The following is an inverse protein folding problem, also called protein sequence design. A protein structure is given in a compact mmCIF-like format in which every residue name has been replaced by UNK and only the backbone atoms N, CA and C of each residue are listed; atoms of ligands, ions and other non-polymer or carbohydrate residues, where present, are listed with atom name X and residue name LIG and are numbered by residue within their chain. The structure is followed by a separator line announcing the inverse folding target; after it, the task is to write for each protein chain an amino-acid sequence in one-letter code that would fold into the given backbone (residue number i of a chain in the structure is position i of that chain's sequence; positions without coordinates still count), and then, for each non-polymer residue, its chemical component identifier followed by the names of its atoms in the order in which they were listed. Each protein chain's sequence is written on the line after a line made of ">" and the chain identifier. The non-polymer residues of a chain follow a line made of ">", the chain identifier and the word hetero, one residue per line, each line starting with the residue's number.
data_IF_343703117015
#
_entry.id   IF_343703117015
#
_cell.length_a   1.000
_cell.length_b   1.000
_cell.length_c   1.000
_cell.angle_alpha   90.00
_cell.angle_beta   90.00
_cell.angle_gamma   90.00
#
_symmetry.space_group_name_H-M   'P 1'
#
loop_
_entity.id
_entity.type
_entity.pdbx_description
1 polymer ?
#
# COMPACT_ATOMS: atom_id res chain seq x y z
N UNK A 1 47.44 -7.43 -13.29
CA UNK A 1 47.04 -7.50 -15.19
C UNK A 1 46.11 -6.34 -14.84
N UNK A 2 46.93 -4.79 -15.00
CA UNK A 2 47.70 -4.92 -15.62
C UNK A 2 47.83 -5.27 -17.33
N UNK A 3 46.81 -4.10 -18.52
CA UNK A 3 47.53 -4.47 -19.84
C UNK A 3 46.85 -3.29 -20.06
N UNK A 4 48.12 -1.74 -20.51
CA UNK A 4 48.09 -1.50 -21.73
C UNK A 4 47.64 -0.02 -21.62
N UNK A 5 48.41 1.12 -21.51
CA UNK A 5 49.06 1.48 -22.96
C UNK A 5 47.55 2.23 -24.13
N UNK A 6 47.85 3.76 -24.74
CA UNK A 6 48.83 4.71 -24.21
C UNK A 6 48.27 6.29 -25.05
N UNK A 7 48.44 7.28 -24.71
CA UNK A 7 47.99 8.46 -25.61
C UNK A 7 49.26 9.49 -24.69
N UNK A 8 50.37 9.50 -25.07
CA UNK A 8 50.92 10.74 -25.26
C UNK A 8 50.57 11.77 -26.26
N UNK A 9 50.00 12.93 -25.29
CA UNK A 9 50.02 14.50 -25.58
C UNK A 9 50.87 15.15 -25.35
N UNK A 10 51.17 15.69 -26.66
CA UNK A 10 52.18 16.56 -26.42
C UNK A 10 51.87 17.93 -27.12
N UNK A 11 51.97 18.79 -25.98
CA UNK A 11 51.56 20.21 -26.06
C UNK A 11 52.37 20.87 -27.07
N UNK A 12 51.84 21.65 -27.81
CA UNK A 12 52.52 22.76 -28.93
C UNK A 12 53.42 23.88 -27.89
N UNK A 13 54.82 23.82 -27.96
CA UNK A 13 55.27 24.90 -27.65
C UNK A 13 55.16 26.00 -28.65
N UNK A 14 54.91 27.50 -28.55
CA UNK A 14 55.07 28.17 -29.47
C UNK A 14 56.44 29.44 -29.44
N UNK A 15 57.40 28.95 -30.01
CA UNK A 15 58.21 29.68 -29.93
C UNK A 15 58.78 30.46 -31.44
N UNK A 16 57.89 31.79 -31.81
CA UNK A 16 58.63 32.87 -32.57
C UNK A 16 59.61 33.00 -32.59
N UNK A 17 60.34 33.27 -34.17
CA UNK A 17 61.70 34.29 -34.27
C UNK A 17 61.35 34.73 -36.21
N UNK A 18 61.23 36.14 -35.93
CA UNK A 18 61.16 36.60 -36.99
C UNK A 18 62.81 37.13 -37.14
N UNK A 19 63.18 36.87 -38.40
CA UNK A 19 64.61 37.45 -38.62
C UNK A 19 65.45 36.84 -40.85
N UNK A 20 64.92 37.00 -41.41
CA UNK A 20 65.58 37.18 -42.40
C UNK A 20 64.93 38.58 -43.80
N UNK A 21 65.98 39.27 -43.01
CA UNK A 21 66.03 40.28 -43.59
C UNK A 21 67.24 40.16 -44.73
N UNK A 22 67.11 41.05 -46.09
CA UNK A 22 68.21 40.65 -46.80
C UNK A 22 69.24 40.23 -46.73
N UNK A 23 69.50 39.52 -47.99
CA UNK A 23 70.49 38.74 -48.46
C UNK A 23 70.21 39.09 -49.64
N UNK A 24 70.70 40.60 -50.35
CA UNK A 24 70.96 40.49 -51.64
C UNK A 24 72.58 40.47 -52.75
N UNK A 25 72.28 39.20 -52.33
CA UNK A 25 73.32 38.02 -52.75
C UNK A 25 72.90 37.81 -54.53
N UNK A 26 73.91 38.23 -55.35
CA UNK A 26 73.47 38.15 -57.32
C UNK A 26 72.47 36.68 -57.32
N UNK A 27 71.19 37.19 -58.00
CA UNK A 27 70.45 35.78 -57.88
C UNK A 27 71.15 34.56 -58.86
N UNK A 28 71.79 34.26 -59.09
CA UNK A 28 72.57 33.43 -60.47
C UNK A 28 72.92 32.13 -59.34
N UNK A 29 72.68 32.14 -58.10
CA UNK A 29 73.46 30.39 -57.60
C UNK A 29 71.84 29.94 -57.12
N UNK A 30 70.83 30.05 -57.56
CA UNK A 30 69.94 28.94 -57.57
C UNK A 30 70.00 27.54 -58.82
N UNK A 31 69.34 26.30 -58.26
CA UNK A 31 69.79 24.80 -59.14
C UNK A 31 68.89 24.85 -59.90
N UNK A 32 67.95 25.82 -60.42
CA UNK A 32 67.16 26.27 -61.54
C UNK A 32 67.91 27.10 -62.45
N UNK A 33 69.62 27.65 -62.40
CA UNK A 33 70.11 29.19 -63.47
C UNK A 33 71.45 28.00 -63.94
N UNK A 34 71.85 26.85 -63.06
CA UNK A 34 72.78 26.33 -63.42
C UNK A 34 73.09 25.94 -64.82
N UNK A 35 72.10 25.36 -65.65
CA UNK A 35 72.08 25.49 -66.93
C UNK A 35 72.19 26.58 -68.16
N UNK A 36 71.62 27.42 -67.68
CA UNK A 36 71.78 28.75 -68.18
C UNK A 36 73.21 29.16 -67.93
N UNK A 37 73.66 29.18 -66.61
CA UNK A 37 75.48 29.78 -66.65
C UNK A 37 76.11 28.90 -66.95
N UNK A 38 76.24 27.55 -67.71
CA UNK A 38 77.02 26.41 -68.37
C UNK A 38 76.78 26.88 -69.58
N UNK A 39 75.66 27.46 -70.22
CA UNK A 39 75.38 27.91 -71.75
C UNK A 39 76.04 29.12 -71.67
N UNK A 40 75.99 29.94 -70.76
CA UNK A 40 77.18 31.55 -70.79
C UNK A 40 78.84 30.74 -70.90
N UNK A 41 79.42 30.15 -70.36
CA UNK A 41 80.43 29.66 -70.35
C UNK A 41 80.83 29.15 -71.14
N UNK A 42 79.81 28.78 -72.47
CA UNK A 42 80.15 28.12 -73.75
C UNK A 42 80.30 29.02 -74.88
N UNK A 43 79.98 30.42 -74.44
CA UNK A 43 79.85 31.34 -75.14
C UNK A 43 81.04 31.98 -75.69
N UNK A 44 81.22 32.54 -77.31
CA UNK A 44 82.14 33.98 -77.70
C UNK A 44 82.41 34.69 -76.75
N UNK A 45 83.47 35.46 -76.86
CA UNK A 45 83.85 37.16 -76.06
C UNK A 45 82.56 38.29 -76.90
N UNK A 46 82.31 37.29 -78.34
CA UNK A 46 82.33 38.85 -78.55
C UNK A 46 80.28 38.38 -78.66
N UNK A 47 79.92 37.34 -78.50
CA UNK A 47 78.24 37.05 -77.95
C UNK A 47 77.97 37.53 -76.80
N UNK A 48 78.64 36.98 -75.50
CA UNK A 48 78.86 37.28 -74.40
C UNK A 48 79.03 38.76 -74.28
N UNK A 49 79.45 39.91 -75.00
CA UNK A 49 79.20 41.16 -74.97
C UNK A 49 78.01 41.75 -75.18
N UNK A 50 77.63 40.94 -76.34
CA UNK A 50 75.90 41.30 -76.89
C UNK A 50 75.12 40.48 -76.13
N UNK A 51 75.45 39.53 -75.24
CA UNK A 51 74.39 38.55 -74.93
C UNK A 51 73.76 40.17 -73.59
N UNK A 52 73.70 41.01 -73.04
CA UNK A 52 72.90 41.71 -71.92
C UNK A 52 72.03 42.55 -72.87
N UNK A 53 72.44 42.79 -73.92
CA UNK A 53 71.63 43.32 -74.71
C UNK A 53 70.54 42.70 -75.83
N UNK A 54 70.79 41.32 -75.98
CA UNK A 54 69.97 40.51 -76.47
C UNK A 54 68.99 40.22 -75.05
N UNK A 55 69.56 40.06 -73.37
CA UNK A 55 68.68 39.34 -72.91
C UNK A 55 67.77 40.65 -72.48
N UNK A 56 68.03 41.55 -72.41
CA UNK A 56 67.27 43.14 -72.24
C UNK A 56 66.20 42.80 -73.24
N UNK A 57 66.60 43.10 -74.43
CA UNK A 57 65.84 42.73 -75.66
C UNK A 57 64.60 41.88 -75.68
N UNK A 58 65.45 40.48 -75.41
CA UNK A 58 64.25 39.52 -75.15
C UNK A 58 63.21 39.38 -73.84
N UNK A 59 63.98 40.40 -72.55
CA UNK A 59 63.57 40.27 -71.21
C UNK A 59 62.02 41.50 -71.47
N UNK A 60 62.52 42.44 -72.29
CA UNK A 60 61.29 43.68 -72.60
C UNK A 60 60.19 42.88 -73.84
N UNK A 61 61.09 42.10 -74.31
CA UNK A 61 59.69 41.57 -75.30
C UNK A 61 58.46 40.08 -74.29
N UNK A 62 59.25 39.31 -73.47
CA UNK A 62 58.49 38.72 -72.77
C UNK A 62 58.07 39.25 -72.09
N UNK A 63 58.47 40.60 -71.38
CA UNK A 63 57.76 41.38 -71.05
C UNK A 63 56.64 41.83 -71.80
N UNK A 64 56.87 41.97 -72.59
CA UNK A 64 55.72 43.00 -73.55
C UNK A 64 54.65 41.62 -74.04
N UNK A 65 54.98 40.58 -73.72
CA UNK A 65 54.41 39.62 -74.33
C UNK A 65 52.90 38.85 -73.18
N UNK A 66 54.39 39.06 -72.17
CA UNK A 66 53.22 39.08 -70.77
C UNK A 66 52.37 40.06 -70.64
N UNK A 67 52.71 40.84 -70.58
CA UNK A 67 51.68 42.48 -70.44
C UNK A 67 50.09 42.26 -71.79
N UNK A 68 50.48 41.64 -72.64
CA UNK A 68 50.03 41.51 -73.80
C UNK A 68 49.04 40.31 -73.43
N UNK A 69 49.30 39.12 -73.45
CA UNK A 69 48.53 38.10 -72.94
C UNK A 69 47.85 38.34 -71.51
N UNK A 70 48.33 39.24 -70.58
CA UNK A 70 47.56 39.54 -69.45
C UNK A 70 46.41 40.74 -69.85
N UNK A 71 46.33 41.16 -71.19
CA UNK A 71 45.63 41.93 -71.46
C UNK A 71 44.33 41.38 -72.10
N UNK A 72 45.25 40.84 -73.04
CA UNK A 72 44.30 39.76 -73.89
C UNK A 72 42.99 38.92 -72.50
N UNK A 73 44.27 38.33 -72.14
CA UNK A 73 43.04 37.24 -71.19
C UNK A 73 43.04 38.04 -69.88
N UNK A 74 43.33 38.86 -69.31
CA UNK A 74 42.63 40.01 -68.15
C UNK A 74 41.61 39.00 -67.79
N UNK A 75 40.42 39.06 -68.39
CA UNK A 75 39.02 38.49 -67.91
C UNK A 75 39.18 37.06 -67.56
N UNK A 76 39.86 36.13 -68.08
CA UNK A 76 40.03 34.85 -67.67
C UNK A 76 41.01 34.88 -66.47
N UNK A 77 42.13 35.91 -66.19
CA UNK A 77 42.61 36.36 -64.69
C UNK A 77 41.45 36.47 -64.11
N UNK A 78 40.90 36.88 -64.14
CA UNK A 78 39.65 37.74 -63.27
C UNK A 78 38.90 37.04 -62.74
N UNK A 79 38.31 35.85 -64.11
CA UNK A 79 37.41 35.06 -63.34
C UNK A 79 37.69 33.91 -62.56
N UNK A 80 39.38 33.73 -62.70
CA UNK A 80 40.04 32.71 -61.67
C UNK A 80 40.16 33.43 -60.42
N UNK A 81 40.15 34.35 -60.30
CA UNK A 81 40.69 35.09 -58.91
C UNK A 81 39.66 35.17 -58.50
N UNK A 82 38.15 35.45 -59.08
CA UNK A 82 36.77 35.36 -58.65
C UNK A 82 36.28 34.19 -58.68
N UNK A 83 36.84 33.04 -58.88
CA UNK A 83 36.43 31.68 -59.09
C UNK A 83 37.40 31.12 -57.57
N UNK A 84 38.28 31.52 -57.52
CA UNK A 84 39.43 31.16 -56.32
C UNK A 84 38.35 31.81 -54.95
N UNK A 85 38.45 32.88 -55.07
CA UNK A 85 37.77 33.75 -53.77
C UNK A 85 36.36 33.36 -53.42
N UNK A 86 35.30 32.87 -54.36
CA UNK A 86 34.07 32.62 -54.31
C UNK A 86 34.73 30.98 -53.37
N UNK A 87 35.11 29.87 -53.91
CA UNK A 87 35.41 29.09 -53.42
C UNK A 87 36.20 29.31 -52.30
N UNK A 88 37.04 30.11 -51.80
CA UNK A 88 37.32 30.61 -50.41
C UNK A 88 36.50 30.95 -49.22
N UNK A 89 35.34 31.46 -49.88
CA UNK A 89 34.30 32.02 -48.79
C UNK A 89 33.15 30.75 -48.60
N UNK A 90 33.01 29.77 -49.43
CA UNK A 90 32.65 28.83 -49.62
C UNK A 90 33.06 27.74 -48.54
N UNK A 91 34.04 27.78 -48.74
CA UNK A 91 35.26 26.81 -47.75
C UNK A 91 35.00 27.29 -45.69
N UNK A 92 35.33 28.62 -46.35
CA UNK A 92 34.89 29.35 -44.71
C UNK A 92 33.73 29.11 -44.24
N UNK A 93 32.82 29.45 -45.13
CA UNK A 93 31.35 29.08 -44.37
C UNK A 93 30.89 27.59 -44.46
N UNK A 94 31.31 26.69 -45.36
CA UNK A 94 31.44 25.55 -44.73
C UNK A 94 31.93 25.26 -43.54
N UNK A 95 33.18 25.77 -42.91
CA UNK A 95 33.71 25.91 -41.85
C UNK A 95 33.17 26.33 -40.88
N UNK A 96 32.66 26.91 -40.48
CA UNK A 96 31.49 27.77 -39.84
C UNK A 96 30.20 26.78 -39.84
N UNK A 97 29.48 26.43 -40.31
CA UNK A 97 28.45 25.46 -40.93
C UNK A 97 28.70 24.37 -39.77
N UNK A 98 30.18 24.06 -39.98
CA UNK A 98 31.05 22.22 -39.38
C UNK A 98 31.07 22.81 -37.71
N UNK A 99 31.62 24.38 -37.56
CA UNK A 99 31.78 23.81 -35.97
C UNK A 99 30.66 24.25 -35.31
N UNK A 100 29.66 24.86 -36.06
CA UNK A 100 28.24 25.10 -35.93
C UNK A 100 27.14 23.45 -35.27
N UNK A 101 27.53 22.59 -36.26
CA UNK A 101 26.94 21.41 -35.91
C UNK A 101 27.67 20.16 -34.81
N UNK A 102 28.90 20.74 -34.75
CA UNK A 102 29.75 20.09 -33.65
C UNK A 102 29.55 20.95 -32.27
N UNK A 103 29.01 22.10 -32.43
CA UNK A 103 28.65 22.39 -30.98
C UNK A 103 27.14 22.09 -30.70
N UNK A 104 26.32 21.91 -31.90
CA UNK A 104 24.63 21.84 -31.30
C UNK A 104 24.65 20.28 -31.23
N UNK A 105 25.09 19.03 -32.16
CA UNK A 105 25.13 17.75 -31.82
C UNK A 105 25.23 17.12 -30.17
N UNK A 106 26.02 17.80 -29.15
CA UNK A 106 25.65 17.68 -27.95
C UNK A 106 24.73 17.83 -27.03
N UNK A 107 23.96 19.05 -27.28
CA UNK A 107 22.97 19.71 -27.07
C UNK A 107 21.79 18.74 -27.61
N UNK A 108 21.79 18.52 -29.05
CA UNK A 108 20.40 17.47 -29.19
C UNK A 108 21.08 15.66 -28.30
N UNK A 109 22.12 15.52 -28.52
CA UNK A 109 22.83 13.78 -27.59
C UNK A 109 21.71 14.32 -25.91
N UNK A 110 22.46 15.55 -25.66
CA UNK A 110 21.98 15.86 -23.72
C UNK A 110 20.23 15.97 -24.00
N UNK A 111 19.64 16.37 -25.08
CA UNK A 111 17.80 16.57 -24.91
C UNK A 111 17.39 14.81 -25.35
N UNK A 112 17.66 14.68 -26.25
CA UNK A 112 17.66 12.59 -26.13
C UNK A 112 18.11 11.96 -24.90
N UNK A 113 18.67 11.98 -24.55
CA UNK A 113 19.13 11.51 -22.96
C UNK A 113 18.02 11.77 -22.17
N UNK A 114 17.87 13.39 -22.06
CA UNK A 114 16.78 13.78 -21.13
C UNK A 114 15.43 13.28 -21.23
N UNK A 115 14.78 13.09 -22.36
CA UNK A 115 13.73 12.79 -23.28
C UNK A 115 13.34 11.19 -23.22
N UNK A 116 14.45 10.32 -22.79
CA UNK A 116 14.74 8.78 -22.96
C UNK A 116 14.25 8.55 -21.55
N UNK A 117 15.03 9.14 -20.44
CA UNK A 117 14.87 9.26 -18.90
C UNK A 117 13.51 9.62 -18.63
N UNK A 118 12.83 10.63 -19.38
CA UNK A 118 11.76 11.03 -18.61
C UNK A 118 10.69 10.50 -19.60
N UNK A 119 10.84 9.62 -20.58
CA UNK A 119 9.48 9.10 -21.30
C UNK A 119 9.77 7.34 -20.39
N UNK A 120 11.50 6.81 -19.67
CA UNK A 120 10.95 5.73 -18.86
C UNK A 120 10.32 5.81 -18.23
N UNK A 121 10.66 7.02 -16.92
CA UNK A 121 9.27 7.25 -16.10
C UNK A 121 8.27 7.56 -16.46
N UNK A 122 7.72 8.04 -17.32
CA UNK A 122 6.09 7.62 -18.04
C UNK A 122 6.30 6.46 -18.25
N UNK A 123 6.17 5.62 -18.90
CA UNK A 123 6.29 4.04 -18.85
C UNK A 123 6.19 3.79 -17.88
N UNK A 124 6.87 3.66 -17.16
CA UNK A 124 7.05 2.92 -15.98
C UNK A 124 5.33 3.09 -15.53
N UNK A 125 5.58 4.38 -14.69
CA UNK A 125 3.78 4.67 -14.36
C UNK A 125 2.51 4.67 -15.04
N UNK A 126 3.09 4.26 -16.22
CA UNK A 126 1.86 4.23 -17.12
C UNK A 126 2.07 2.22 -17.05
N UNK A 127 2.55 2.01 -16.93
CA UNK A 127 2.79 0.42 -16.51
C UNK A 127 1.90 0.28 -15.45
N UNK A 128 2.32 0.22 -14.22
CA UNK A 128 1.61 0.49 -12.85
C UNK A 128 0.14 0.44 -13.21
N UNK A 129 -0.23 2.32 -13.54
CA UNK A 129 -1.26 2.38 -13.58
C UNK A 129 -2.33 1.49 -15.17
N UNK A 130 -1.36 1.22 -15.54
CA UNK A 130 -2.51 -0.18 -16.98
C UNK A 130 -2.22 -1.65 -15.33
N UNK A 131 -1.56 -1.99 -15.33
CA UNK A 131 -1.88 -3.27 -13.98
C UNK A 131 -2.84 -3.05 -12.73
N UNK A 132 -2.89 -1.77 -12.26
CA UNK A 132 -3.92 -0.85 -11.40
C UNK A 132 -5.17 -1.32 -12.21
N UNK A 133 -5.37 -0.48 -13.36
CA UNK A 133 -6.67 -1.16 -14.06
C UNK A 133 -7.43 -2.64 -14.59
N UNK A 134 -6.02 -3.00 -14.76
CA UNK A 134 -6.41 -4.54 -15.45
C UNK A 134 -6.80 -5.24 -13.64
N UNK A 135 -6.68 -4.85 -12.73
CA UNK A 135 -6.62 -5.42 -11.24
C UNK A 135 -8.08 -4.41 -10.66
N UNK A 136 -8.41 -3.73 -11.24
CA UNK A 136 -9.28 -2.40 -10.22
C UNK A 136 -10.48 -3.40 -9.90
N UNK A 137 -11.00 -4.38 -10.60
CA UNK A 137 -12.54 -4.75 -10.33
C UNK A 137 -12.03 -5.53 -9.30
N UNK A 138 -10.97 -6.24 -9.15
CA UNK A 138 -10.74 -7.83 -7.51
C UNK A 138 -10.28 -6.73 -6.44
N UNK A 139 -9.86 -5.47 -6.52
CA UNK A 139 -9.13 -5.18 -5.43
C UNK A 139 -10.55 -3.60 -4.96
N UNK A 140 -12.25 -3.56 -6.04
CA UNK A 140 -13.01 -3.24 -5.55
C UNK A 140 -13.87 -3.98 -4.93
N UNK A 141 -14.09 -5.15 -5.45
CA UNK A 141 -14.54 -6.24 -4.37
C UNK A 141 -13.76 -6.58 -3.25
N UNK A 142 -12.69 -6.61 -2.94
CA UNK A 142 -11.50 -6.56 -1.84
C UNK A 142 -12.34 -5.52 -0.45
N UNK A 143 -12.74 -4.06 -1.20
CA UNK A 143 -13.18 -3.07 -0.95
C UNK A 143 -14.33 -3.10 0.30
N UNK A 144 -15.24 -3.93 -0.87
CA UNK A 144 -16.84 -4.21 -0.54
C UNK A 144 -16.82 -5.05 0.15
N UNK A 145 -15.74 -6.07 0.79
CA UNK A 145 -15.82 -6.93 1.97
C UNK A 145 -16.66 -6.48 3.03
N UNK A 146 -16.49 -5.40 4.02
CA UNK A 146 -17.12 -4.68 4.89
C UNK A 146 -18.49 -4.76 4.79
N UNK A 147 -19.26 -3.69 3.96
CA UNK A 147 -21.05 -3.26 3.42
C UNK A 147 -21.40 -4.71 2.98
N UNK A 148 -20.60 -5.59 2.67
CA UNK A 148 -21.26 -6.86 2.04
C UNK A 148 -21.28 -7.83 3.88
N UNK A 149 -20.15 -8.04 4.54
CA UNK A 149 -20.95 -8.46 5.76
C UNK A 149 -21.55 -7.80 6.67
N UNK A 150 -21.71 -6.66 6.23
CA UNK A 150 -23.14 -5.80 7.03
C UNK A 150 -24.52 -6.32 6.98
N UNK A 151 -24.35 -6.48 5.76
CA UNK A 151 -25.53 -6.94 4.78
C UNK A 151 -25.84 -8.92 5.03
N UNK A 152 -24.70 -9.63 5.23
CA UNK A 152 -24.91 -10.49 5.79
C UNK A 152 -25.39 -10.96 7.40
N UNK A 153 -24.72 -10.01 7.97
CA UNK A 153 -25.12 -9.99 9.33
C UNK A 153 -26.66 -9.19 9.82
N UNK A 154 -26.61 -8.71 8.93
CA UNK A 154 -28.19 -7.81 8.97
C UNK A 154 -29.52 -9.15 8.65
N UNK A 155 -28.94 -9.64 7.24
CA UNK A 155 -29.86 -10.98 6.94
C UNK A 155 -29.72 -12.06 7.68
N UNK A 156 -28.89 -12.16 9.01
CA UNK A 156 -28.74 -13.25 9.87
C UNK A 156 -27.99 -14.16 9.47
N UNK A 157 -27.14 -14.65 8.51
CA UNK A 157 -26.28 -14.67 7.64
C UNK A 157 -24.86 -15.27 8.18
N UNK A 158 -25.10 -15.15 9.49
CA UNK A 158 -24.29 -15.01 10.15
C UNK A 158 -22.57 -16.07 9.71
N UNK A 159 -23.01 -17.23 9.40
CA UNK A 159 -21.45 -17.77 8.74
C UNK A 159 -20.91 -17.38 7.57
N UNK A 160 -21.35 -17.13 6.86
CA UNK A 160 -21.00 -16.26 5.66
C UNK A 160 -19.91 -14.78 5.84
N UNK A 161 -20.75 -14.21 6.87
CA UNK A 161 -19.41 -13.16 7.79
C UNK A 161 -18.52 -13.65 8.41
N UNK A 162 -18.85 -14.88 9.15
CA UNK A 162 -17.75 -15.29 9.61
C UNK A 162 -16.46 -16.05 8.38
N UNK A 163 -16.93 -16.60 7.46
CA UNK A 163 -16.06 -16.69 6.80
C UNK A 163 -15.33 -15.34 6.27
N UNK A 164 -16.19 -14.36 5.73
CA UNK A 164 -15.22 -12.85 5.64
C UNK A 164 -14.30 -12.60 6.59
N UNK A 165 -14.69 -12.70 7.35
CA UNK A 165 -13.52 -12.17 8.39
C UNK A 165 -12.42 -12.71 8.75
N UNK A 166 -12.26 -14.32 8.36
CA UNK A 166 -11.68 -15.72 8.48
C UNK A 166 -10.61 -15.46 6.90
N UNK A 167 -11.00 -14.86 5.95
CA UNK A 167 -10.82 -14.50 4.73
C UNK A 167 -9.75 -12.89 4.73
N UNK A 168 -10.43 -12.32 5.51
CA UNK A 168 -9.52 -10.87 5.66
C UNK A 168 -8.98 -10.83 6.60
N UNK A 169 -8.86 -11.31 7.69
CA UNK A 169 -7.78 -12.00 8.71
C UNK A 169 -6.41 -12.92 8.04
N UNK A 170 -6.72 -14.26 7.37
CA UNK A 170 -5.55 -14.53 6.49
C UNK A 170 -5.22 -13.46 5.42
N UNK A 171 -5.37 -12.84 4.74
CA UNK A 171 -5.05 -11.29 3.78
C UNK A 171 -4.02 -10.62 4.79
N UNK A 172 -4.58 -10.14 6.00
CA UNK A 172 -3.90 -9.30 7.00
C UNK A 172 -2.79 -10.03 7.45
N UNK A 173 -2.62 -11.18 7.73
CA UNK A 173 -1.12 -12.14 8.04
C UNK A 173 -0.29 -12.53 7.12
N UNK A 174 -0.65 -12.49 5.87
CA UNK A 174 -0.46 -12.22 4.42
C UNK A 174 0.61 -10.91 3.98
N UNK A 175 -0.08 -9.66 4.01
CA UNK A 175 0.59 -8.17 3.67
C UNK A 175 0.40 -7.82 4.86
N UNK A 176 1.23 -7.80 5.99
CA UNK A 176 0.46 -6.75 7.26
C UNK A 176 1.35 -5.45 6.84
N UNK A 177 2.15 -5.26 5.50
CA UNK A 177 3.26 -3.87 5.22
C UNK A 177 2.11 -2.73 4.66
N UNK A 178 1.06 -3.29 3.86
CA UNK A 178 0.11 -2.70 2.87
C UNK A 178 -1.13 -1.72 4.16
N UNK A 179 -1.11 -0.70 4.45
CA UNK A 179 -1.92 0.00 4.96
C UNK A 179 -3.61 -0.03 4.45
N UNK A 180 -3.99 -0.47 3.68
CA UNK A 180 -5.19 -0.74 3.13
C UNK A 180 -5.61 -1.51 3.56
N UNK A 181 -5.05 -2.88 3.69
CA UNK A 181 -5.24 -4.12 4.00
C UNK A 181 -5.73 -4.09 6.08
N UNK A 182 -4.65 -3.50 5.97
CA UNK A 182 -4.86 -3.13 7.75
C UNK A 182 -5.74 -2.41 8.36
N UNK A 183 -6.24 -0.83 7.29
CA UNK A 183 -7.87 -0.31 7.13
C UNK A 183 -9.22 -1.69 7.25
N UNK A 184 -8.69 -2.18 6.26
CA UNK A 184 -9.69 -3.28 5.77
C UNK A 184 -10.11 -4.39 7.33
N UNK A 185 -9.00 -4.84 7.82
CA UNK A 185 -9.34 -5.87 8.81
C UNK A 185 -9.35 -4.94 10.22
N UNK A 186 -9.36 -3.77 10.61
CA UNK A 186 -9.70 -3.16 11.44
C UNK A 186 -11.29 -2.94 11.35
N UNK A 187 -11.78 -2.38 10.54
CA UNK A 187 -13.21 -1.97 9.97
C UNK A 187 -14.07 -3.69 10.03
N UNK A 188 -13.24 -4.85 9.66
CA UNK A 188 -13.75 -5.89 9.61
C UNK A 188 -13.92 -6.50 11.19
N UNK A 189 -12.54 -6.42 11.59
CA UNK A 189 -13.04 -6.35 13.13
C UNK A 189 -13.99 -5.68 14.33
N UNK A 190 -14.12 -4.11 13.82
CA UNK A 190 -15.08 -3.91 14.42
C UNK A 190 -16.93 -3.73 14.18
N UNK A 191 -16.66 -4.67 12.48
CA UNK A 191 -18.00 -5.36 12.74
C UNK A 191 -18.17 -6.09 13.15
N UNK A 192 -17.31 -6.70 13.36
CA UNK A 192 -17.30 -8.14 14.78
C UNK A 192 -17.63 -8.03 15.76
N UNK A 193 -17.86 -6.92 16.30
CA UNK A 193 -17.76 -6.11 17.91
C UNK A 193 -18.82 -6.50 17.60
N UNK A 194 -19.65 -5.32 16.55
CA UNK A 194 -21.24 -5.55 16.52
C UNK A 194 -21.85 -6.79 16.53
N UNK A 195 -21.50 -7.16 15.58
CA UNK A 195 -21.96 -8.66 15.84
C UNK A 195 -21.82 -9.39 17.02
N UNK A 196 -20.88 -9.61 17.45
CA UNK A 196 -20.95 -10.09 19.21
C UNK A 196 -22.01 -9.11 19.77
N UNK A 197 -21.80 -7.98 20.48
CA UNK A 197 -22.92 -7.14 20.88
C UNK A 197 -24.51 -7.54 20.51
N UNK A 198 -24.53 -7.56 19.72
CA UNK A 198 -25.95 -8.02 18.75
C UNK A 198 -26.65 -9.09 19.18
N UNK A 199 -25.72 -10.58 19.10
CA UNK A 199 -25.52 -11.68 19.73
C UNK A 199 -25.81 -11.57 21.11
N UNK A 200 -25.23 -10.68 21.89
CA UNK A 200 -25.42 -11.03 23.55
C UNK A 200 -26.65 -10.13 23.99
N UNK A 201 -26.92 -9.24 22.77
CA UNK A 201 -28.12 -8.64 23.04
C UNK A 201 -29.48 -9.68 23.01
N UNK A 202 -29.49 -10.50 21.98
CA UNK A 202 -30.35 -11.19 21.33
C UNK A 202 -30.26 -12.93 22.58
N UNK A 203 -29.22 -12.86 23.07
CA UNK A 203 -29.12 -13.92 24.77
C UNK A 203 -29.60 -13.02 25.69
N UNK A 204 -29.84 -11.60 25.88
CA UNK A 204 -30.70 -10.96 26.51
C UNK A 204 -32.04 -10.98 26.59
N UNK A 205 -32.92 -11.97 25.58
CA UNK A 205 -34.19 -12.06 25.35
C UNK A 205 -34.17 -13.09 25.49
N UNK A 206 -36.21 -13.30 25.64
CA UNK A 206 -36.69 -14.86 24.96
C UNK A 206 -36.55 -15.28 24.30
N UNK A 207 -35.93 -16.06 24.60
CA UNK A 207 -35.13 -17.46 23.30
C UNK A 207 -34.93 -18.66 23.67
N UNK A 208 -36.00 -19.62 22.25
CA UNK A 208 -35.75 -20.55 22.98
C UNK A 208 -34.15 -21.71 22.83
N UNK A 209 -34.32 -22.91 22.58
CA UNK A 209 -32.92 -23.86 22.95
C UNK A 209 -32.52 -23.59 22.13
N UNK A 210 -32.80 -23.70 20.75
CA UNK A 210 -32.33 -24.42 19.17
C UNK A 210 -31.61 -22.79 18.86
N UNK A 211 -32.15 -21.89 19.10
CA UNK A 211 -31.58 -20.29 18.56
C UNK A 211 -30.24 -20.28 20.21
N UNK A 212 -30.21 -20.41 20.77
CA UNK A 212 -29.03 -20.14 21.96
C UNK A 212 -27.89 -21.00 21.53
N UNK A 213 -28.32 -22.56 21.09
CA UNK A 213 -27.54 -23.49 20.54
C UNK A 213 -26.54 -22.92 19.45
N UNK A 214 -27.18 -21.74 18.67
CA UNK A 214 -26.78 -21.29 17.05
C UNK A 214 -26.00 -20.49 17.52
N UNK A 215 -26.62 -19.25 18.71
CA UNK A 215 -25.85 -17.90 19.16
C UNK A 215 -24.65 -18.26 19.54
N UNK A 216 -25.00 -19.51 20.77
CA UNK A 216 -23.15 -19.81 20.85
C UNK A 216 -22.24 -20.45 20.73
N UNK A 217 -23.33 -21.33 19.23
CA UNK A 217 -22.08 -21.69 18.32
C UNK A 217 -21.31 -21.03 17.22
N UNK A 218 -22.02 -19.96 16.85
CA UNK A 218 -21.20 -18.64 16.16
C UNK A 218 -20.43 -17.57 17.39
N UNK A 219 -21.01 -17.48 18.69
CA UNK A 219 -19.74 -17.13 19.68
C UNK A 219 -18.53 -17.76 19.71
N UNK A 220 -18.65 -19.35 19.62
CA UNK A 220 -17.54 -19.90 19.69
C UNK A 220 -16.83 -20.17 18.65
N UNK A 221 -16.99 -20.03 17.65
CA UNK A 221 -16.49 -20.08 16.13
C UNK A 221 -15.84 -18.48 15.74
N UNK A 222 -16.17 -17.13 16.50
CA UNK A 222 -15.50 -16.18 16.67
C UNK A 222 -14.26 -16.38 17.33
N UNK A 223 -14.09 -17.18 18.06
CA UNK A 223 -12.85 -17.45 19.43
C UNK A 223 -12.73 -16.17 20.16
N UNK A 224 -13.70 -15.52 20.39
CA UNK A 224 -13.27 -14.31 21.12
C UNK A 224 -12.91 -14.48 22.70
N UNK A 225 -14.24 -15.37 22.64
CA UNK A 225 -14.29 -15.77 24.44
C UNK A 225 -13.26 -17.03 24.73
N UNK A 226 -12.47 -17.59 25.54
CA UNK A 226 -13.04 -19.02 26.23
C UNK A 226 -14.51 -19.81 26.79
N UNK A 227 -13.90 -20.84 26.76
CA UNK A 227 -14.88 -21.64 27.21
C UNK A 227 -15.47 -21.52 28.44
N UNK A 228 -14.82 -21.30 29.76
CA UNK A 228 -15.17 -20.63 30.49
C UNK A 228 -15.72 -19.03 30.51
N UNK A 229 -15.38 -18.14 30.28
CA UNK A 229 -15.72 -16.76 29.75
C UNK A 229 -17.46 -16.92 28.93
N UNK A 230 -17.04 -18.26 28.03
CA UNK A 230 -18.64 -18.01 27.18
C UNK A 230 -19.56 -18.33 27.82
N UNK A 231 -19.26 -19.75 28.95
CA UNK A 231 -20.62 -20.11 30.32
C UNK A 231 -20.69 -18.95 31.19
N UNK A 232 -19.55 -18.00 31.29
CA UNK A 232 -20.19 -17.21 32.35
C UNK A 232 -21.04 -15.68 31.55
N UNK A 233 -20.74 -15.54 30.27
CA UNK A 233 -21.20 -14.09 29.48
C UNK A 233 -22.72 -15.05 29.36
N UNK A 234 -22.99 -16.84 29.10
CA UNK A 234 -24.35 -17.31 28.81
C UNK A 234 -25.03 -16.64 30.50
N UNK A 235 -24.66 -16.95 30.99
CA UNK A 235 -25.29 -16.63 32.65
C UNK A 235 -25.35 -15.41 32.81
N UNK A 236 -24.63 -14.35 32.34
CA UNK A 236 -24.86 -12.94 32.56
C UNK A 236 -25.72 -12.66 32.18
N UNK A 237 -25.97 -12.83 30.34
CA UNK A 237 -26.74 -12.65 29.73
C UNK A 237 -27.99 -13.25 30.32
N UNK A 238 -28.77 -14.23 30.81
CA UNK A 238 -29.50 -15.41 31.23
C UNK A 238 -30.16 -14.10 32.42
N UNK A 239 -29.06 -13.85 33.66
CA UNK A 239 -29.67 -12.79 34.69
C UNK A 239 -30.00 -11.83 34.36
N UNK A 240 -29.16 -10.90 33.55
CA UNK A 240 -29.64 -9.75 33.21
C UNK A 240 -31.43 -9.63 32.48
N UNK A 241 -31.68 -11.03 31.80
CA UNK A 241 -33.18 -11.38 31.09
C UNK A 241 -34.11 -11.52 32.35
N UNK A 242 -33.94 -12.26 32.95
CA UNK A 242 -34.45 -12.35 34.34
C UNK A 242 -34.51 -11.19 35.12
N UNK A 243 -33.68 -10.25 35.34
CA UNK A 243 -33.57 -8.80 36.24
C UNK A 243 -34.55 -8.00 35.77
N UNK A 244 -34.96 -7.96 33.91
CA UNK A 244 -35.69 -7.57 33.29
C UNK A 244 -37.34 -7.59 33.27
N UNK A 245 -37.26 -9.17 33.53
CA UNK A 245 -38.64 -9.40 33.69
C UNK A 245 -39.01 -9.34 34.93
N UNK A 246 -38.37 -9.41 36.03
CA UNK A 246 -38.39 -9.12 37.48
C UNK A 246 -38.84 -7.33 37.85
N UNK A 247 -38.17 -6.85 36.67
CA UNK A 247 -38.37 -5.39 37.06
C UNK A 247 -39.07 -4.65 36.41
N UNK A 248 -39.85 -5.22 35.57
CA UNK A 248 -41.76 -4.99 34.91
C UNK A 248 -42.49 -5.57 35.37
N UNK A 249 -42.51 -6.01 36.44
CA UNK A 249 -43.58 -6.29 37.55
C UNK A 249 -44.17 -5.30 38.55
N UNK A 250 -45.33 -5.30 38.22
CA UNK A 250 -45.84 -4.39 39.24
C UNK A 250 -45.78 -4.29 41.10
N UNK A 251 -44.63 -3.62 41.30
CA UNK A 251 -44.48 -3.48 42.72
C UNK A 251 -45.22 -2.54 43.53
N UNK A 252 -46.49 -1.84 43.21
CA UNK A 252 -47.79 -1.36 43.78
C UNK A 252 -48.15 -2.12 45.10
N UNK A 253 -48.48 -3.34 44.41
CA UNK A 253 -49.13 -4.90 45.62
C UNK A 253 -47.68 -6.03 45.76
N UNK A 254 -47.72 -5.68 46.95
CA UNK A 254 -46.49 -6.47 47.60
C UNK A 254 -46.87 -7.90 47.19
N UNK A 255 -47.92 -8.80 47.59
CA UNK A 255 -48.87 -9.85 47.34
C UNK A 255 -48.44 -10.66 45.83
N UNK A 256 -48.55 -9.42 44.85
CA UNK A 256 -49.23 -9.56 43.50
C UNK A 256 -47.57 -9.82 42.88
N UNK A 257 -46.74 -9.17 43.17
CA UNK A 257 -45.36 -8.84 43.13
C UNK A 257 -44.51 -10.18 43.49
N UNK A 258 -44.95 -10.40 44.85
CA UNK A 258 -44.18 -12.02 45.64
C UNK A 258 -44.35 -13.10 44.36
N UNK A 259 -46.18 -13.25 44.14
CA UNK A 259 -46.94 -14.35 42.85
C UNK A 259 -45.76 -14.10 41.69
N UNK A 260 -45.67 -12.90 41.21
CA UNK A 260 -45.21 -12.92 40.34
C UNK A 260 -44.06 -13.63 40.09
N UNK A 261 -43.14 -12.93 40.98
CA UNK A 261 -41.29 -12.96 41.04
C UNK A 261 -41.68 -14.50 41.17
N UNK A 262 -42.02 -14.99 42.41
CA UNK A 262 -42.17 -16.78 42.48
C UNK A 262 -42.42 -17.34 40.98
N UNK A 263 -43.64 -16.94 40.03
CA UNK A 263 -43.93 -17.68 39.26
C UNK A 263 -43.16 -17.48 37.79
N UNK A 264 -42.37 -16.46 37.84
CA UNK A 264 -40.79 -15.79 37.15
C UNK A 264 -39.59 -16.89 37.13
N UNK A 265 -39.19 -17.15 38.28
CA UNK A 265 -38.16 -17.94 39.01
C UNK A 265 -38.46 -19.34 38.29
N UNK A 266 -39.65 -19.88 38.79
CA UNK A 266 -40.16 -21.36 38.69
C UNK A 266 -39.90 -21.60 37.11
N UNK A 267 -40.36 -20.54 36.15
CA UNK A 267 -40.43 -21.09 34.99
C UNK A 267 -39.17 -20.71 34.45
N UNK A 268 -38.48 -19.31 34.52
CA UNK A 268 -37.23 -18.89 33.70
C UNK A 268 -35.91 -20.12 34.20
N UNK A 269 -35.66 -19.92 35.57
CA UNK A 269 -34.44 -20.60 36.46
C UNK A 269 -34.44 -21.81 36.04
N UNK A 270 -35.52 -22.95 35.86
CA UNK A 270 -35.43 -24.09 35.25
C UNK A 270 -34.66 -24.40 33.88
N UNK A 271 -35.84 -23.60 33.06
CA UNK A 271 -35.09 -23.00 31.81
C UNK A 271 -33.80 -22.62 31.42
N UNK A 272 -33.18 -21.72 31.86
CA UNK A 272 -31.98 -21.52 32.18
C UNK A 272 -30.73 -22.60 32.55
N UNK A 273 -31.48 -23.12 33.02
CA UNK A 273 -30.52 -24.24 33.59
C UNK A 273 -30.16 -25.77 32.79
N UNK A 274 -31.17 -25.59 32.19
CA UNK A 274 -31.65 -26.87 31.27
C UNK A 274 -30.45 -26.10 29.53
N UNK A 275 -31.25 -24.85 29.57
CA UNK A 275 -30.30 -24.46 28.18
C UNK A 275 -28.69 -24.87 28.29
N UNK A 276 -28.20 -24.47 29.99
CA UNK A 276 -26.80 -24.32 30.32
C UNK A 276 -26.44 -25.78 30.14
N UNK A 277 -26.98 -26.72 30.58
CA UNK A 277 -26.65 -27.94 30.49
C UNK A 277 -26.44 -28.63 28.74
N UNK A 278 -27.52 -28.32 28.38
CA UNK A 278 -27.91 -28.70 26.84
C UNK A 278 -26.92 -28.33 25.91
N UNK A 279 -26.25 -26.61 26.06
CA UNK A 279 -25.00 -26.19 25.58
C UNK A 279 -23.55 -26.77 26.08
N UNK A 280 -23.20 -26.62 27.44
CA UNK A 280 -22.31 -26.93 28.05
C UNK A 280 -21.66 -28.20 28.47
N UNK A 281 -23.05 -28.90 28.70
CA UNK A 281 -22.27 -30.21 29.21
C UNK A 281 -22.59 -31.81 28.56
N UNK A 282 -22.42 -30.87 27.14
CA UNK A 282 -22.10 -31.73 25.86
C UNK A 282 -20.39 -32.07 25.72
N UNK A 283 -19.95 -30.96 26.16
CA UNK A 283 -18.12 -31.08 25.99
C UNK A 283 -17.40 -32.11 26.89
N UNK A 284 -17.53 -33.09 27.01
CA UNK A 284 -16.98 -34.06 27.97
C UNK A 284 -15.65 -33.70 27.16
N UNK A 285 -15.03 -33.26 27.14
CA UNK A 285 -13.38 -32.93 26.87
C UNK A 285 -12.75 -32.69 28.16
N UNK A 286 -11.87 -33.50 28.61
CA UNK A 286 -11.15 -32.56 29.54
C UNK A 286 -11.67 -33.05 30.92
N UNK A 287 -11.25 -33.63 31.86
CA UNK A 287 -10.36 -33.59 33.46
C UNK A 287 -10.44 -32.91 34.41
N UNK A 288 -11.47 -31.55 34.14
CA UNK A 288 -11.70 -30.65 35.01
C UNK A 288 -13.46 -30.84 35.67
N UNK A 289 -14.05 -31.79 35.59
CA UNK A 289 -15.51 -32.32 36.22
C UNK A 289 -15.93 -31.60 37.79
N UNK A 290 -14.53 -31.11 38.59
CA UNK A 290 -14.85 -30.60 39.76
C UNK A 290 -15.42 -28.92 39.96
N UNK A 291 -14.61 -27.98 38.45
CA UNK A 291 -14.99 -26.62 39.06
C UNK A 291 -15.73 -26.30 38.09
N UNK A 292 -15.97 -26.96 37.33
CA UNK A 292 -16.77 -26.41 35.98
C UNK A 292 -18.65 -26.83 36.17
N UNK A 293 -18.87 -28.10 36.94
CA UNK A 293 -20.43 -28.42 37.71
C UNK A 293 -20.70 -26.77 38.55
N UNK A 294 -19.72 -26.82 39.30
CA UNK A 294 -19.55 -25.82 40.54
C UNK A 294 -19.88 -24.35 39.87
N UNK A 295 -20.20 -23.63 38.75
CA UNK A 295 -20.32 -22.62 38.08
C UNK A 295 -21.94 -22.41 38.17
N UNK A 296 -22.01 -23.53 37.73
CA UNK A 296 -23.98 -23.11 36.97
C UNK A 296 -24.65 -23.25 38.69
N UNK A 297 -23.93 -24.47 39.59
CA UNK A 297 -24.24 -24.88 40.70
C UNK A 297 -24.68 -23.06 41.68
N UNK A 298 -23.05 -22.75 41.90
CA UNK A 298 -23.13 -21.33 42.40
C UNK A 298 -23.96 -20.32 41.93
N UNK A 299 -24.05 -19.57 40.81
CA UNK A 299 -24.87 -19.03 39.68
C UNK A 299 -25.87 -19.12 40.53
N UNK A 300 -26.88 -20.35 40.45
CA UNK A 300 -27.95 -20.58 40.51
C UNK A 300 -28.39 -20.73 42.20
N UNK A 301 -27.73 -20.90 43.18
CA UNK A 301 -27.43 -20.73 44.64
C UNK A 301 -27.46 -19.55 44.68
N UNK A 302 -27.17 -18.73 44.04
CA UNK A 302 -27.23 -17.06 44.58
C UNK A 302 -28.27 -16.53 44.16
N UNK A 303 -29.06 -17.01 42.80
CA UNK A 303 -30.87 -16.77 42.72
C UNK A 303 -31.10 -17.40 43.64
N UNK A 304 -31.48 -18.25 44.16
CA UNK A 304 -32.08 -18.55 45.49
C UNK A 304 -32.03 -17.73 46.58
N UNK A 305 -30.54 -17.26 46.87
CA UNK A 305 -30.81 -16.85 47.85
C UNK A 305 -31.48 -15.06 48.03
N UNK A 306 -31.13 -14.80 46.59
CA UNK A 306 -32.03 -13.19 46.28
C UNK A 306 -32.90 -13.55 46.74
N UNK A 307 -33.91 -14.95 45.64
CA UNK A 307 -35.11 -15.17 45.91
C UNK A 307 -35.84 -14.91 47.42
N UNK A 308 -34.65 -15.36 47.96
CA UNK A 308 -35.67 -15.57 49.91
C UNK A 308 -34.79 -14.39 50.58
N UNK A 309 -33.99 -13.64 50.49
CA UNK A 309 -34.04 -12.56 50.59
C UNK A 309 -34.92 -11.32 50.08
N UNK A 310 -35.45 -11.28 49.28
CA UNK A 310 -36.43 -10.85 48.89
C UNK A 310 -37.86 -10.97 49.89
N UNK A 311 -37.81 -12.25 49.81
CA UNK A 311 -39.09 -13.08 50.25
C UNK A 311 -39.24 -12.55 52.25
N UNK A 312 -38.06 -12.38 52.29
CA UNK A 312 -37.64 -11.85 53.97
C UNK A 312 -38.05 -10.46 53.94
N UNK A 313 -37.28 -9.99 53.30
CA UNK A 313 -37.78 -8.19 53.39
C UNK A 313 -39.37 -7.65 52.43
N UNK A 314 -40.11 -8.44 52.20
CA UNK A 314 -41.35 -8.40 51.61
C UNK A 314 -42.39 -8.75 52.18
N UNK A 315 -42.49 -10.29 52.89
CA UNK A 315 -43.31 -10.77 53.45
C UNK A 315 -43.80 -10.43 54.89
N UNK A 316 -43.13 -9.35 55.72
CA UNK A 316 -43.86 -8.44 56.85
C UNK A 316 -44.44 -7.60 56.76
N UNK A 317 -44.70 -7.00 54.97
CA UNK A 317 -45.81 -5.96 54.67
C UNK A 317 -47.05 -6.83 54.40
N UNK A 318 -47.42 -8.02 54.19
CA UNK A 318 -48.30 -8.88 53.84
C UNK A 318 -49.01 -9.24 55.28
N UNK A 319 -49.93 -8.62 55.78
CA UNK A 319 -51.30 -9.24 56.55
C UNK A 319 -51.88 -9.89 56.92
N UNK A 320 -52.57 -11.01 55.77
CA UNK A 320 -53.32 -11.61 55.57
C UNK A 320 -52.82 -13.05 55.70
N UNK A 321 -53.54 -13.94 56.50
CA UNK A 321 -52.86 -15.66 56.70
C UNK A 321 -53.29 -16.13 55.20
N UNK A 322 -54.28 -15.70 54.54
CA UNK A 322 -54.62 -16.53 53.36
C UNK A 322 -53.94 -16.35 52.06
N UNK A 323 -53.33 -15.23 52.09
CA UNK A 323 -52.25 -14.68 51.45
C UNK A 323 -50.31 -15.24 51.10
N UNK A 324 -50.19 -15.47 52.49
CA UNK A 324 -49.46 -15.75 53.26
C UNK A 324 -49.43 -17.19 52.74
N UNK A 325 -50.69 -18.15 53.13
CA UNK A 325 -50.28 -19.23 52.76
C UNK A 325 -50.15 -19.91 51.09
N UNK A 326 -50.70 -18.86 50.38
CA UNK A 326 -50.67 -19.39 49.28
C UNK A 326 -49.10 -18.96 48.21
N UNK A 327 -48.77 -17.91 49.29
CA UNK A 327 -47.25 -17.98 48.69
C UNK A 327 -46.34 -19.11 48.86
N UNK A 328 -46.54 -19.58 50.18
CA UNK A 328 -45.91 -20.64 51.03
C UNK A 328 -45.82 -21.93 50.02
N UNK A 329 -47.03 -21.84 49.38
CA UNK A 329 -47.39 -22.95 48.69
C UNK A 329 -46.79 -22.97 46.91
N UNK A 330 -46.89 -21.61 46.81
CA UNK A 330 -46.43 -21.13 45.85
C UNK A 330 -44.55 -21.41 45.29
N UNK A 331 -44.48 -21.02 46.31
CA UNK A 331 -42.76 -21.23 47.06
C UNK A 331 -42.03 -22.89 47.39
N UNK A 332 -43.08 -23.64 48.06
CA UNK A 332 -42.75 -25.16 47.93
C UNK A 332 -42.98 -25.86 46.54
N UNK A 333 -44.05 -25.58 45.69
CA UNK A 333 -44.22 -25.94 44.69
C UNK A 333 -42.85 -25.61 43.67
N UNK A 334 -42.53 -24.27 43.35
CA UNK A 334 -41.18 -23.57 42.57
C UNK A 334 -39.82 -24.53 43.07
N UNK A 335 -39.83 -24.70 44.58
CA UNK A 335 -38.53 -25.33 44.95
C UNK A 335 -38.44 -26.88 44.98
N UNK A 336 -39.48 -27.25 44.58
CA UNK A 336 -39.96 -29.03 44.00
C UNK A 336 -39.66 -29.36 42.81
N UNK A 337 -40.10 -27.80 41.60
CA UNK A 337 -39.82 -28.00 40.11
C UNK A 337 -38.01 -27.78 40.21
N UNK A 338 -37.38 -26.93 40.80
CA UNK A 338 -36.30 -26.81 40.60
C UNK A 338 -35.14 -27.87 41.60
N UNK A 339 -35.78 -28.53 42.36
CA UNK A 339 -35.10 -29.85 42.92
C UNK A 339 -35.04 -31.08 41.88
N UNK A 340 -35.72 -30.42 41.07
CA UNK A 340 -35.14 -31.60 39.60
C UNK A 340 -34.08 -31.35 38.56
N UNK A 341 -33.54 -29.98 39.24
CA UNK A 341 -32.35 -29.46 38.92
C UNK A 341 -30.61 -29.56 39.68
N UNK A 342 -31.83 -29.85 41.12
CA UNK A 342 -30.53 -29.97 42.27
C UNK A 342 -30.60 -28.72 42.98
N UNK A 343 -32.02 -27.77 42.86
CA UNK A 343 -31.84 -26.47 43.54
C UNK A 343 -33.57 -27.00 44.58
N UNK A 344 -33.61 -27.43 45.51
CA UNK A 344 -34.28 -27.87 46.69
C UNK A 344 -33.92 -27.18 47.92
N UNK A 345 -34.63 -25.76 47.64
CA UNK A 345 -34.83 -24.92 48.97
C UNK A 345 -35.70 -25.39 49.67
N UNK A 346 -36.73 -26.11 49.84
CA UNK A 346 -37.92 -26.22 50.18
C UNK A 346 -37.48 -26.09 52.12
N UNK A 347 -36.00 -26.52 52.46
CA UNK A 347 -35.87 -26.63 53.76
C UNK A 347 -35.51 -24.75 54.37
N UNK A 348 -35.43 -24.22 53.53
CA UNK A 348 -34.98 -22.85 53.83
C UNK A 348 -36.01 -22.01 53.98
N UNK A 349 -37.56 -22.48 53.53
CA UNK A 349 -38.74 -21.32 53.65
C UNK A 349 -39.13 -21.59 54.89
N UNK A 350 -39.78 -22.05 55.81
CA UNK A 350 -40.62 -22.28 57.23
C UNK A 350 -39.90 -21.57 57.90
N UNK A 351 -38.90 -21.10 58.17
CA UNK A 351 -37.99 -20.00 58.69
C UNK A 351 -38.66 -18.64 58.69
N UNK A 352 -38.47 -18.10 57.48
CA UNK A 352 -38.80 -17.37 56.76
C UNK A 352 -40.46 -16.67 56.96
N UNK A 353 -41.41 -17.87 56.93
CA UNK A 353 -42.57 -17.60 57.26
C UNK A 353 -43.49 -17.52 58.12
N UNK A 354 -42.29 -17.90 59.53
CA UNK A 354 -42.40 -18.48 61.21
C UNK A 354 -42.61 -17.06 61.40
N UNK A 355 -41.28 -15.94 61.00
CA UNK A 355 -41.25 -14.80 61.69
C UNK A 355 -42.16 -13.77 61.02
#
# INVERSE_FOLDING_TARGET
>A
MDLLDARHRHTPDSSSSPHAASDMGLPLAGAAYQPYVSELLSFSIERLHKEPELLRVDAERVRRQMQEVAVENYGAFIAASEALSFVRAQLESFDGHLEAMIEEIPNLTSGCTEFVESAQQILEERKLNQTLLANHTTLLDLLEIPPLMDTCIRNGNYDEALDLEAFVSKISKLHPDLPVVQGLAAEVKKTVQSLISQLLQKLRSNIQLPECLRIVAHLRRIGVFSESELRLQFLRCREAWLSGILEDLDQRNVYDYLKGMVTCHRVHLFDVVNQYRAIFNNDKSGNDENSEGGLLFSWAMQQVSNHLATLQVMLPSITEGGSLSNILEQCMYCAMGLGLVGLDFRGLLPPIFEE
#
